data_IF_017236400080
#
_entry.id   IF_017236400080
#
_cell.length_a   1.000
_cell.length_b   1.000
_cell.length_c   1.000
_cell.angle_alpha   90.00
_cell.angle_beta   90.00
_cell.angle_gamma   90.00
#
_symmetry.space_group_name_H-M   'P 1'
#
loop_
_entity.id
_entity.type
_entity.pdbx_description
1 polymer ?
#
# COMPACT_ATOMS: atom_id res chain seq x y z
N UNK A 1 -17.86 -15.07 -7.86
CA UNK A 1 -16.78 -15.07 -6.97
C UNK A 1 -16.61 -13.81 -6.33
N UNK A 2 -15.79 -14.83 -5.16
CA UNK A 2 -15.29 -13.91 -3.65
C UNK A 2 -14.63 -12.83 -4.93
N UNK A 3 -14.53 -11.46 -4.79
CA UNK A 3 -13.97 -10.46 -4.92
C UNK A 3 -12.61 -10.34 -3.85
N UNK A 4 -11.13 -10.11 -4.52
CA UNK A 4 -9.97 -10.07 -3.68
C UNK A 4 -9.34 -8.81 -4.02
N UNK A 5 -9.01 -8.23 -2.78
CA UNK A 5 -8.25 -6.88 -2.39
C UNK A 5 -7.03 -7.36 -2.06
N UNK A 6 -5.85 -6.18 -2.74
CA UNK A 6 -4.77 -5.85 -2.25
C UNK A 6 -4.61 -4.98 -1.71
N UNK A 7 -4.23 -5.00 -0.10
CA UNK A 7 -3.66 -4.14 0.72
C UNK A 7 -2.43 -4.17 1.32
N UNK A 8 -1.90 -3.25 1.27
CA UNK A 8 -0.29 -2.80 1.22
C UNK A 8 -0.27 -1.18 1.99
N UNK A 9 0.56 -1.66 3.07
CA UNK A 9 0.88 -1.67 4.33
C UNK A 9 2.48 -1.31 4.98
N UNK A 10 2.71 -0.42 5.37
CA UNK A 10 3.90 0.43 5.96
C UNK A 10 4.50 -0.17 7.25
N UNK A 11 5.65 -0.91 6.94
CA UNK A 11 6.44 -1.85 8.08
C UNK A 11 7.28 -0.58 8.71
N UNK A 12 6.64 0.98 8.80
CA UNK A 12 7.13 1.63 9.64
C UNK A 12 5.85 2.71 10.49
N UNK A 13 4.93 1.89 10.23
CA UNK A 13 3.06 2.21 10.97
C UNK A 13 2.15 3.23 10.17
N UNK A 14 1.29 2.22 10.29
CA UNK A 14 -0.05 2.74 9.51
C UNK A 14 -1.24 3.34 10.87
N UNK A 15 -2.02 3.67 10.36
CA UNK A 15 -2.86 4.67 11.27
C UNK A 15 -4.32 3.84 11.36
N UNK A 16 -4.38 3.36 12.53
CA UNK A 16 -5.25 2.14 13.19
C UNK A 16 -6.20 2.22 12.10
N UNK A 17 -7.53 3.12 12.65
CA UNK A 17 -8.54 3.75 11.55
C UNK A 17 -8.50 3.28 9.78
N UNK A 18 -7.62 4.08 9.57
CA UNK A 18 -7.44 3.86 8.47
C UNK A 18 -7.46 2.33 7.83
N UNK A 19 -6.75 1.42 8.26
CA UNK A 19 -7.22 -0.04 8.06
C UNK A 19 -8.11 -0.64 8.34
N UNK A 20 -8.75 -0.56 9.90
CA UNK A 20 -9.69 -1.60 10.21
C UNK A 20 -11.18 -1.15 9.66
N UNK A 21 -11.12 0.22 9.42
CA UNK A 21 -12.52 0.11 8.83
C UNK A 21 -13.14 -0.04 7.61
N UNK A 22 -12.06 0.04 6.78
CA UNK A 22 -11.65 -0.45 5.46
C UNK A 22 -12.11 -1.80 5.67
N UNK A 23 -11.31 -2.71 6.27
CA UNK A 23 -11.37 -3.78 6.63
C UNK A 23 -12.66 -4.42 7.63
N UNK A 24 -13.00 -4.14 8.01
CA UNK A 24 -14.46 -4.97 8.65
C UNK A 24 -15.50 -4.23 7.50
N UNK A 25 -15.93 -3.35 6.91
CA UNK A 25 -16.14 -3.26 6.03
C UNK A 25 -16.59 -4.03 4.60
N UNK A 26 -15.32 -4.63 4.20
CA UNK A 26 -14.64 -5.55 2.88
C UNK A 26 -15.25 -6.70 3.30
N UNK A 27 -14.58 -7.21 4.47
CA UNK A 27 -14.33 -8.42 4.88
C UNK A 27 -16.20 -9.01 5.70
N UNK A 28 -17.29 -7.63 6.21
CA UNK A 28 -18.51 -8.27 6.45
C UNK A 28 -19.26 -8.17 5.22
N UNK A 29 -19.00 -7.70 3.99
CA UNK A 29 -19.34 -7.91 2.40
C UNK A 29 -19.02 -9.16 1.82
N UNK A 30 -17.89 -10.01 2.27
CA UNK A 30 -17.68 -11.06 1.60
C UNK A 30 -16.39 -10.68 0.80
N UNK A 31 -16.18 -10.20 0.91
CA UNK A 31 -14.59 -9.38 0.23
C UNK A 31 -13.40 -10.01 0.87
N UNK A 32 -11.91 -10.53 0.54
CA UNK A 32 -11.13 -11.47 0.90
C UNK A 32 -9.89 -10.38 0.42
N UNK A 33 -8.80 -10.07 1.39
CA UNK A 33 -8.20 -9.33 1.50
C UNK A 33 -6.18 -9.87 1.65
N UNK A 34 -5.84 -9.68 1.05
CA UNK A 34 -4.19 -9.68 0.71
C UNK A 34 -3.58 -8.99 1.60
N UNK A 35 -2.98 -8.88 2.34
CA UNK A 35 -1.92 -7.62 2.79
C UNK A 35 -0.38 -8.04 2.14
N UNK A 36 0.14 -7.39 1.80
CA UNK A 36 1.97 -6.93 1.33
C UNK A 36 2.02 -5.49 2.16
N UNK A 37 3.66 -6.27 2.79
CA UNK A 37 4.35 -5.08 3.15
C UNK A 37 6.11 -4.92 2.22
N UNK A 38 6.43 -3.79 2.35
CA UNK A 38 7.71 -3.47 1.12
C UNK A 38 8.66 -4.81 1.32
N UNK A 39 9.06 -5.51 2.72
CA UNK A 39 9.92 -6.64 3.24
C UNK A 39 9.05 -7.53 3.50
N UNK A 40 7.83 -8.07 3.51
CA UNK A 40 7.53 -9.08 3.96
C UNK A 40 7.09 -8.83 5.68
N UNK A 41 7.89 -7.97 6.32
CA UNK A 41 7.60 -8.00 7.71
C UNK A 41 6.21 -7.40 8.17
N UNK A 42 5.49 -7.36 9.63
CA UNK A 42 4.49 -7.26 10.52
C UNK A 42 4.57 -5.71 10.24
N UNK A 43 3.73 -5.28 9.91
CA UNK A 43 3.20 -4.16 9.61
C UNK A 43 2.57 -3.05 11.40
N UNK A 44 3.68 -2.40 12.11
CA UNK A 44 3.36 -2.22 13.32
C UNK A 44 2.05 -1.03 13.00
N UNK A 45 0.79 -0.71 13.95
CA UNK A 45 -0.30 -0.12 14.47
C UNK A 45 0.39 1.40 14.97
N UNK A 46 0.52 2.75 14.22
CA UNK A 46 0.72 3.61 14.73
C UNK A 46 0.42 3.73 16.15
N UNK A 47 1.32 3.56 17.68
CA UNK A 47 0.34 3.89 18.95
C UNK A 47 -0.60 4.94 19.49
N UNK A 48 -0.58 6.00 18.75
CA UNK A 48 -1.31 7.19 18.77
C UNK A 48 -2.98 6.57 18.97
N UNK A 49 -2.78 5.92 17.61
CA UNK A 49 -4.19 5.33 16.80
C UNK A 49 -4.71 4.23 17.69
N UNK A 50 -3.98 3.75 18.59
CA UNK A 50 -4.13 2.68 19.39
C UNK A 50 -4.98 3.17 21.13
N UNK A 51 -4.43 4.35 20.78
CA UNK A 51 -4.88 5.12 22.58
C UNK A 51 -6.18 5.61 22.36
N UNK A 52 -7.49 5.57 22.72
CA UNK A 52 -8.89 6.18 22.78
C UNK A 52 -8.75 7.29 23.13
N UNK A 53 -9.24 8.55 22.92
CA UNK A 53 -9.40 9.52 23.07
C UNK A 53 -8.21 10.50 22.95
N UNK A 54 -7.15 10.58 21.78
CA UNK A 54 -5.70 10.55 21.52
C UNK A 54 -5.61 12.02 21.22
N UNK A 55 -5.66 13.77 21.65
CA UNK A 55 -5.84 14.54 21.19
C UNK A 55 -4.84 15.05 20.39
N UNK A 56 -4.75 15.80 19.30
CA UNK A 56 -3.78 15.63 17.99
C UNK A 56 -3.58 17.14 18.66
N UNK A 57 -2.50 17.30 18.78
CA UNK A 57 -1.89 19.27 18.99
C UNK A 57 -2.15 20.15 17.69
N UNK A 58 -1.53 19.87 16.77
CA UNK A 58 -1.59 20.33 15.96
C UNK A 58 -3.27 20.84 15.08
N UNK A 59 -4.57 19.99 15.15
CA UNK A 59 -5.49 19.67 14.87
C UNK A 59 -6.55 20.74 16.29
N UNK A 60 -5.99 20.91 17.24
CA UNK A 60 -6.50 20.78 18.55
C UNK A 60 -8.28 19.65 18.60
N UNK A 61 -7.81 18.59 18.53
CA UNK A 61 -9.50 17.67 17.97
C UNK A 61 -8.31 15.76 18.46
N UNK A 62 -9.66 15.25 19.08
CA UNK A 62 -9.78 14.33 19.24
C UNK A 62 -9.35 13.45 18.19
N UNK A 63 -8.78 12.53 17.75
CA UNK A 63 -8.22 11.70 16.29
C UNK A 63 -8.46 10.53 16.27
N UNK A 64 -8.74 9.60 17.52
CA UNK A 64 -8.60 8.19 17.65
C UNK A 64 -10.23 8.36 18.49
N UNK A 65 -10.91 7.80 17.95
CA UNK A 65 -12.42 6.94 19.10
C UNK A 65 -12.29 5.80 19.34
N UNK A 66 -12.68 5.62 20.56
CA UNK A 66 -12.19 4.49 21.52
C UNK A 66 -13.13 2.99 20.39
N UNK A 67 -13.66 2.76 19.82
CA UNK A 67 -13.67 2.00 19.02
C UNK A 67 -12.94 1.77 18.18
N UNK A 68 -12.18 2.14 17.53
CA UNK A 68 -11.07 2.15 16.20
C UNK A 68 -10.10 1.56 17.46
N UNK A 69 -9.35 2.44 18.48
CA UNK A 69 -8.47 2.39 19.21
C UNK A 69 -8.78 0.68 19.91
N UNK A 70 -9.56 0.46 19.94
CA UNK A 70 -9.88 -1.13 20.43
C UNK A 70 -10.08 -1.79 19.52
N UNK A 71 -10.27 -1.76 18.39
CA UNK A 71 -10.28 -2.58 17.19
C UNK A 71 -8.96 -2.74 16.27
N UNK A 72 -8.20 -1.49 16.48
CA UNK A 72 -6.76 -1.49 15.65
C UNK A 72 -6.07 -2.70 16.99
N UNK A 73 -5.96 -2.44 18.32
CA UNK A 73 -5.31 -3.40 19.48
C UNK A 73 -5.80 -5.04 18.93
N UNK A 74 -6.95 -5.11 18.67
CA UNK A 74 -7.50 -6.60 18.51
C UNK A 74 -6.57 -6.80 17.08
N UNK A 75 -6.58 -6.24 16.00
CA UNK A 75 -5.68 -6.47 14.70
C UNK A 75 -4.46 -6.68 15.01
N UNK A 76 -3.92 -5.81 15.85
CA UNK A 76 -2.91 -5.77 16.02
C UNK A 76 -1.95 -7.04 16.70
N UNK A 77 -2.29 -7.46 17.45
CA UNK A 77 -2.15 -8.38 18.42
C UNK A 77 -2.92 -9.62 17.93
N UNK A 78 -3.51 -9.60 16.81
CA UNK A 78 -3.90 -10.75 16.42
C UNK A 78 -2.88 -11.24 15.20
N UNK A 79 -2.68 -12.68 14.65
CA UNK A 79 -2.32 -13.04 13.44
C UNK A 79 -2.80 -12.51 12.36
N UNK A 80 -3.37 -11.95 11.82
CA UNK A 80 -3.48 -11.18 10.73
C UNK A 80 -2.99 -10.82 9.69
N UNK A 81 -1.90 -10.03 10.47
CA UNK A 81 -0.89 -9.39 9.47
C UNK A 81 0.74 -10.20 9.62
N UNK A 82 0.86 -11.31 10.32
CA UNK A 82 1.93 -11.98 10.85
C UNK A 82 2.87 -12.91 9.24
N UNK A 83 1.92 -12.87 7.84
CA UNK A 83 2.42 -12.97 7.04
C UNK A 83 1.82 -12.27 5.75
N UNK A 84 2.34 -11.00 5.78
CA UNK A 84 2.23 -10.46 4.00
C UNK A 84 2.83 -10.45 3.26
N UNK A 85 2.55 -10.74 2.11
CA UNK A 85 3.25 -10.65 0.75
C UNK A 85 4.33 -9.79 1.03
N UNK A 86 5.91 -10.36 0.41
CA UNK A 86 7.42 -9.97 0.69
C UNK A 86 6.95 -8.92 -0.95
N UNK A 87 6.87 -7.52 -1.28
CA UNK A 87 7.46 -7.13 -2.13
C UNK A 87 7.97 -6.70 -2.69
N UNK A 88 9.42 -6.80 -2.44
CA UNK A 88 10.68 -6.99 -2.70
C UNK A 88 11.13 -8.00 -3.28
N UNK A 89 10.57 -9.24 -3.06
CA UNK A 89 11.12 -10.55 -3.08
C UNK A 89 9.73 -11.03 -4.65
N UNK A 90 8.65 -9.85 -4.20
CA UNK A 90 7.79 -10.11 -5.55
C UNK A 90 8.06 -9.39 -6.65
N UNK A 91 8.20 -8.36 -6.71
CA UNK A 91 8.79 -7.20 -7.88
C UNK A 91 10.30 -6.99 -7.97
N UNK A 92 10.37 -7.13 -9.27
CA UNK A 92 12.00 -6.70 -9.42
C UNK A 92 12.01 -5.31 -9.11
N UNK A 93 13.64 -5.02 -9.19
CA UNK A 93 14.43 -4.20 -9.10
C UNK A 93 14.40 -3.04 -10.16
N UNK A 94 14.35 -1.95 -10.13
CA UNK A 94 14.91 -0.92 -11.32
C UNK A 94 16.64 -1.23 -11.59
N UNK A 95 16.84 -1.71 -13.01
CA UNK A 95 18.35 -1.63 -12.77
C UNK A 95 19.44 -0.93 -12.49
N UNK A 96 20.40 -0.73 -12.27
CA UNK A 96 20.99 0.58 -11.84
C UNK A 96 21.34 1.15 -13.33
N UNK A 97 21.48 2.21 -13.34
CA UNK A 97 21.79 3.20 -14.73
C UNK A 97 22.97 3.31 -15.33
N UNK A 98 23.91 2.69 -14.25
CA UNK A 98 25.41 2.49 -15.29
C UNK A 98 25.94 1.46 -15.18
N UNK A 99 24.99 -0.06 -15.26
CA UNK A 99 25.76 -0.93 -15.21
C UNK A 99 25.98 -1.33 -16.95
N UNK A 100 27.15 -2.23 -16.90
CA UNK A 100 27.88 -2.62 -18.21
C UNK A 100 26.35 -3.26 -19.33
N UNK A 101 25.53 -3.64 -18.40
CA UNK A 101 24.39 -4.23 -19.34
C UNK A 101 23.30 -3.83 -19.46
N UNK A 102 23.31 -2.55 -19.40
CA UNK A 102 21.93 -1.65 -18.20
C UNK A 102 20.60 -2.66 -19.50
N UNK A 103 21.01 -1.98 -20.75
CA UNK A 103 20.20 -2.67 -21.79
C UNK A 103 19.37 -4.02 -21.77
N UNK A 104 20.19 -4.63 -21.37
CA UNK A 104 19.46 -6.38 -21.22
C UNK A 104 19.03 -6.70 -19.95
N UNK A 105 19.35 -5.50 -18.81
CA UNK A 105 19.09 -5.87 -17.62
C UNK A 105 17.73 -5.30 -17.56
N UNK A 106 17.45 -3.63 -17.99
CA UNK A 106 15.75 -3.15 -18.41
C UNK A 106 15.17 -3.92 -18.82
N UNK A 107 15.57 -4.60 -20.46
CA UNK A 107 14.56 -5.70 -20.89
C UNK A 107 13.88 -6.79 -20.08
N UNK A 108 15.03 -7.48 -19.24
CA UNK A 108 14.84 -8.51 -18.47
C UNK A 108 14.16 -7.95 -17.01
N UNK A 109 14.10 -6.39 -16.58
CA UNK A 109 13.29 -6.27 -15.42
C UNK A 109 11.82 -5.73 -16.24
N UNK A 110 11.43 -5.29 -17.04
CA UNK A 110 10.32 -5.10 -18.17
C UNK A 110 9.42 -6.62 -18.22
N UNK A 111 10.38 -7.52 -18.51
CA UNK A 111 9.58 -9.30 -18.65
C UNK A 111 9.02 -9.23 -17.23
N UNK A 112 9.56 -9.57 -16.31
CA UNK A 112 9.71 -10.09 -15.29
C UNK A 112 8.37 -8.80 -14.57
N UNK A 113 8.67 -7.34 -15.04
CA UNK A 113 7.56 -6.29 -14.79
C UNK A 113 6.37 -6.90 -14.97
N UNK A 114 6.23 -7.38 -16.12
CA UNK A 114 4.91 -7.63 -16.97
C UNK A 114 4.03 -9.02 -16.41
N UNK A 115 5.07 -9.90 -16.24
CA UNK A 115 4.81 -11.09 -15.56
C UNK A 115 4.03 -10.49 -13.84
N UNK A 116 4.51 -9.89 -13.42
CA UNK A 116 4.32 -9.20 -12.01
C UNK A 116 3.00 -8.82 -12.19
N UNK A 117 2.48 -7.86 -13.54
CA UNK A 117 1.05 -7.37 -13.96
C UNK A 117 0.20 -8.34 -14.11
N UNK A 118 0.70 -9.94 -14.81
CA UNK A 118 -0.42 -10.57 -15.12
C UNK A 118 -0.79 -11.03 -13.65
N UNK A 119 0.28 -11.65 -12.77
CA UNK A 119 -0.44 -12.09 -11.43
C UNK A 119 -1.52 -11.00 -11.09
N UNK A 120 -1.43 -9.62 -10.82
CA UNK A 120 -1.92 -8.75 -10.28
C UNK A 120 -3.80 -8.61 -10.99
N UNK A 121 -3.80 -9.35 -11.79
CA UNK A 121 -4.93 -9.78 -12.59
C UNK A 121 -6.02 -10.86 -11.57
N UNK A 122 -5.54 -11.29 -10.41
CA UNK A 122 -6.31 -12.00 -9.35
C UNK A 122 -6.79 -11.39 -8.37
N UNK A 123 -6.61 -9.89 -8.21
CA UNK A 123 -7.16 -8.80 -7.50
C UNK A 123 -7.90 -8.05 -8.19
N UNK A 124 -9.29 -7.74 -7.67
CA UNK A 124 -10.33 -6.65 -8.16
C UNK A 124 -9.91 -5.03 -7.78
N UNK A 125 -9.42 -4.54 -6.53
CA UNK A 125 -8.13 -3.73 -6.28
C UNK A 125 -7.31 -3.17 -5.47
N UNK A 126 -6.98 -2.03 -5.32
CA UNK A 126 -5.20 -1.78 -4.42
C UNK A 126 -6.15 -1.11 -3.38
N UNK A 127 -5.81 -1.19 -1.95
CA UNK A 127 -5.82 -0.39 -0.61
C UNK A 127 -4.52 0.03 -0.12
N UNK A 128 -4.57 1.18 -0.06
CA UNK A 128 -3.11 1.55 0.44
C UNK A 128 -3.61 2.48 2.03
N UNK A 129 -4.04 2.12 2.96
CA UNK A 129 -4.01 2.86 4.35
C UNK A 129 -2.83 3.58 4.62
N UNK A 130 -3.22 4.47 5.01
CA UNK A 130 -2.13 5.69 5.16
C UNK A 130 -1.32 5.12 6.87
N UNK A 131 -1.34 6.64 7.78
CA UNK A 131 -0.99 7.02 8.72
C UNK A 131 0.77 7.34 8.15
N UNK A 132 2.02 7.95 9.16
CA UNK A 132 3.24 8.57 8.80
C UNK A 132 4.39 7.10 8.10
N UNK A 133 4.09 5.99 8.45
CA UNK A 133 5.12 5.59 8.15
C UNK A 133 5.66 5.49 6.51
N UNK A 134 4.64 5.24 5.75
CA UNK A 134 4.57 5.49 4.11
C UNK A 134 5.27 6.10 3.76
N UNK A 135 6.11 7.58 4.12
CA UNK A 135 6.64 8.02 3.97
C UNK A 135 8.34 8.02 4.28
N UNK A 136 8.38 6.85 5.34
CA UNK A 136 9.47 6.05 5.03
C UNK A 136 10.16 4.56 4.08
N UNK A 137 8.76 3.86 3.72
CA UNK A 137 9.48 2.98 2.82
C UNK A 137 8.25 2.42 1.89
N UNK A 138 7.15 3.43 1.90
CA UNK A 138 6.52 3.52 0.46
C UNK A 138 6.44 4.26 -0.48
N UNK A 139 6.72 5.89 -0.24
CA UNK A 139 6.48 7.01 -1.24
C UNK A 139 7.39 6.86 -2.22
N UNK A 140 8.66 6.28 -1.94
CA UNK A 140 9.46 6.21 -2.59
C UNK A 140 10.23 4.98 -2.96
N UNK A 141 9.29 3.91 -3.11
CA UNK A 141 9.55 2.54 -3.37
C UNK A 141 9.29 2.09 -4.74
N UNK A 142 10.28 2.34 -5.69
CA UNK A 142 9.66 1.88 -7.18
C UNK A 142 9.07 0.58 -7.46
N UNK A 143 9.34 -0.31 -6.59
CA UNK A 143 8.30 -1.68 -7.17
C UNK A 143 6.78 -1.41 -6.26
N UNK A 144 6.71 -0.53 -5.21
CA UNK A 144 5.66 0.16 -4.96
C UNK A 144 4.54 0.70 -5.48
N UNK A 145 5.52 1.24 -6.56
CA UNK A 145 4.82 2.40 -7.68
C UNK A 145 4.61 1.20 -9.53
N UNK A 146 5.16 0.32 -9.32
CA UNK A 146 4.91 -0.96 -10.31
C UNK A 146 3.91 -1.57 -10.04
N UNK A 147 3.07 -1.66 -8.95
CA UNK A 147 2.32 -2.17 -7.96
C UNK A 147 0.88 -1.16 -8.74
N UNK A 148 1.10 0.04 -8.31
CA UNK A 148 0.26 1.19 -8.22
C UNK A 148 0.00 1.39 -10.35
N UNK A 149 0.96 1.32 -10.86
CA UNK A 149 0.94 1.55 -12.51
C UNK A 149 -0.15 0.20 -12.70
N UNK A 150 0.29 -0.82 -12.36
CA UNK A 150 -0.14 -2.32 -12.89
C UNK A 150 -1.45 -2.35 -12.46
N UNK A 151 -1.72 -1.73 -11.55
CA UNK A 151 -3.35 -1.37 -11.09
C UNK A 151 -3.96 -0.54 -11.74
N UNK A 152 -3.27 0.27 -12.49
CA UNK A 152 -3.87 1.79 -13.12
C UNK A 152 -3.83 1.21 -14.56
N UNK A 153 -2.73 0.45 -15.20
CA UNK A 153 -2.62 0.37 -16.52
C UNK A 153 -4.24 -1.06 -16.82
N UNK A 154 -4.58 -1.60 -15.30
CA UNK A 154 -5.78 -2.61 -15.82
C UNK A 154 -6.88 -1.96 -15.65
N UNK A 155 -7.01 -0.69 -15.41
CA UNK A 155 -8.41 0.34 -15.02
C UNK A 155 -8.95 -0.40 -13.82
N UNK A 156 -8.14 -0.71 -12.95
CA UNK A 156 -8.43 -1.04 -11.67
C UNK A 156 -8.55 0.12 -10.65
N UNK A 157 -9.73 -0.51 -9.82
CA UNK A 157 -10.06 0.53 -8.56
C UNK A 157 -8.23 0.49 -7.75
N UNK A 158 -8.11 1.71 -7.09
CA UNK A 158 -7.06 2.14 -6.51
C UNK A 158 -7.57 2.91 -5.12
N UNK A 159 -7.69 2.62 -3.92
CA UNK A 159 -7.69 3.70 -2.68
C UNK A 159 -6.82 3.75 -1.90
N UNK A 160 -6.06 5.20 -1.97
CA UNK A 160 -4.91 5.42 -0.83
C UNK A 160 -5.87 6.99 -0.03
N UNK A 161 -5.12 6.58 1.43
CA UNK A 161 -5.68 7.29 2.32
C UNK A 161 -4.81 7.93 2.96
N UNK A 162 -4.59 9.22 3.84
CA UNK A 162 -3.98 10.10 4.19
C UNK A 162 -2.19 9.91 3.27
N UNK A 163 -0.75 10.13 4.13
CA UNK A 163 -0.32 9.63 3.54
C UNK A 163 0.31 9.32 2.20
N UNK A 164 -0.18 7.92 2.19
CA UNK A 164 -0.51 7.46 1.19
C UNK A 164 -0.96 7.83 -0.20
N UNK A 165 -1.60 8.73 0.00
CA UNK A 165 -2.24 9.58 -1.45
C UNK A 165 -0.97 9.91 -2.42
N UNK A 166 0.54 10.29 -1.33
CA UNK A 166 2.14 10.54 -2.22
C UNK A 166 2.37 9.51 -2.56
N UNK A 167 1.93 8.19 -2.17
CA UNK A 167 2.72 7.10 -2.69
C UNK A 167 2.08 7.27 -4.79
N UNK A 168 0.34 7.83 -4.76
CA UNK A 168 0.08 8.06 -6.03
C UNK A 168 0.62 9.02 -7.03
N UNK A 169 1.16 10.13 -6.18
CA UNK A 169 1.80 11.52 -6.48
C UNK A 169 2.89 10.98 -7.65
N UNK A 170 3.67 9.66 -6.29
CA UNK A 170 4.90 9.17 -7.33
C UNK A 170 5.07 7.94 -8.48
N UNK A 171 3.97 7.16 -8.42
CA UNK A 171 3.57 6.97 -9.44
C UNK A 171 3.72 7.25 -10.22
N UNK A 172 4.53 6.87 -11.90
CA UNK A 172 4.47 7.72 -13.14
C UNK A 172 5.31 6.67 -13.19
N UNK A 173 4.64 6.55 -14.96
CA UNK A 173 5.62 5.89 -16.04
C UNK A 173 7.17 6.12 -16.12
N UNK A 174 7.82 5.36 -16.65
CA UNK A 174 9.66 5.91 -16.22
C UNK A 174 9.41 6.68 -17.87
N UNK A 175 8.98 6.59 -18.79
CA UNK A 175 9.00 7.45 -19.82
C UNK A 175 8.46 8.96 -19.60
N UNK A 176 6.89 8.44 -19.23
CA UNK A 176 6.37 9.90 -19.50
C UNK A 176 6.54 11.02 -18.41
N UNK A 177 6.75 10.31 -17.19
CA UNK A 177 7.39 10.69 -15.82
C UNK A 177 5.99 11.75 -15.31
N UNK A 178 4.91 11.18 -15.86
CA UNK A 178 3.46 12.30 -15.65
C UNK A 178 2.79 11.31 -14.41
N UNK A 179 2.51 11.63 -13.12
CA UNK A 179 2.36 11.25 -12.15
C UNK A 179 0.28 10.80 -12.49
N UNK A 180 0.21 9.65 -11.82
CA UNK A 180 -1.17 9.19 -12.57
C UNK A 180 -2.24 9.82 -11.76
N UNK A 181 -1.95 11.11 -10.62
CA UNK A 181 -2.96 11.66 -10.41
C UNK A 181 -3.03 13.21 -11.05
N UNK A 182 -1.98 13.15 -12.23
CA UNK A 182 -1.81 14.65 -12.56
C UNK A 182 -3.27 15.24 -13.68
N UNK A 183 -3.93 16.70 -12.89
CA UNK A 183 -4.91 16.71 -13.01
C UNK A 183 -6.21 16.32 -12.51
N UNK A 184 -6.15 15.44 -11.77
CA UNK A 184 -7.29 14.73 -11.10
C UNK A 184 -7.79 15.44 -9.68
N UNK A 185 -8.68 15.32 -9.26
CA UNK A 185 -9.12 15.73 -7.76
C UNK A 185 -9.39 14.65 -7.15
N UNK A 186 -7.97 14.99 -5.95
CA UNK A 186 -7.71 13.62 -5.27
C UNK A 186 -8.04 14.17 -3.90
#
# INVERSE_FOLDING_TARGET
MTKKILCCLSEWGYWGEELVGPYDVLTERGYSIDFMTPKGAKPPALPPSMEPGYLDPPLDKVVTDKHYAQRTREIHESDLLNSPINLSEWFPAMPYFNSQNFGHELENYYNMRDECWNQLKKYDALLLPGGSGPMVDMVNNERLHDVILGFYSQNKLIAAECYCVTCLAFARDWTERKSIIWGKHV
#
